data_IF_971896869117
#
_entry.id   IF_971896869117
#
_cell.length_a   1.000
_cell.length_b   1.000
_cell.length_c   1.000
_cell.angle_alpha   90.00
_cell.angle_beta   90.00
_cell.angle_gamma   90.00
#
_symmetry.space_group_name_H-M   'P 1'
#
loop_
_entity.id
_entity.type
_entity.pdbx_description
1 polymer ?
#
# COMPACT_ATOMS: atom_id res chain seq x y z
N UNK A 1 -51.98 -29.29 7.97
CA UNK A 1 -50.13 -28.68 7.13
C UNK A 1 -49.78 -29.60 6.27
N UNK A 2 -50.67 -30.35 5.14
CA UNK A 2 -50.17 -31.30 3.41
C UNK A 2 -49.62 -30.44 2.62
N UNK A 3 -50.03 -29.04 2.69
CA UNK A 3 -50.03 -28.18 1.23
C UNK A 3 -49.10 -27.36 1.34
N UNK A 4 -47.81 -27.39 1.94
CA UNK A 4 -46.81 -26.70 2.20
C UNK A 4 -45.62 -27.21 1.62
N UNK A 5 -45.65 -28.60 1.35
CA UNK A 5 -44.81 -29.10 0.45
C UNK A 5 -45.11 -28.65 -0.92
N UNK A 6 -46.40 -28.17 -1.44
CA UNK A 6 -46.67 -28.40 -2.90
C UNK A 6 -46.56 -26.68 -3.37
N UNK A 7 -46.77 -25.81 -2.19
CA UNK A 7 -46.89 -24.51 -2.37
C UNK A 7 -45.61 -24.51 -2.26
N UNK A 8 -44.27 -24.85 -1.60
CA UNK A 8 -42.95 -24.71 -1.67
C UNK A 8 -42.80 -24.76 -3.28
N UNK A 9 -42.95 -26.22 -3.59
CA UNK A 9 -42.96 -26.52 -5.10
C UNK A 9 -43.10 -25.34 -5.97
N UNK A 10 -44.61 -25.45 -6.23
CA UNK A 10 -44.68 -24.22 -7.10
C UNK A 10 -43.87 -22.67 -7.08
N UNK A 11 -43.67 -22.50 -5.64
CA UNK A 11 -43.00 -20.86 -6.13
C UNK A 11 -41.56 -21.06 -5.81
N UNK A 12 -41.15 -21.97 -5.89
CA UNK A 12 -39.79 -22.32 -6.24
C UNK A 12 -39.09 -22.35 -7.85
N UNK A 13 -40.56 -23.16 -8.18
CA UNK A 13 -40.63 -23.63 -10.06
C UNK A 13 -40.66 -22.34 -10.49
N UNK A 14 -41.66 -21.50 -10.16
CA UNK A 14 -42.07 -19.79 -10.46
C UNK A 14 -40.81 -18.89 -10.44
N UNK A 15 -39.70 -18.95 -9.17
CA UNK A 15 -38.72 -17.81 -8.97
C UNK A 15 -37.50 -18.79 -10.07
N UNK A 16 -37.41 -20.26 -9.95
CA UNK A 16 -35.94 -20.34 -11.09
C UNK A 16 -36.49 -20.41 -12.79
N UNK A 17 -37.69 -20.59 -13.21
CA UNK A 17 -37.97 -20.25 -14.77
C UNK A 17 -37.71 -18.97 -14.71
N UNK A 18 -37.90 -17.87 -13.72
CA UNK A 18 -37.28 -16.93 -14.38
C UNK A 18 -35.92 -16.40 -14.81
N UNK A 19 -35.63 -15.80 -16.17
CA UNK A 19 -34.51 -15.56 -16.27
C UNK A 19 -33.34 -14.79 -15.30
N UNK A 20 -34.23 -13.50 -15.17
CA UNK A 20 -33.63 -12.82 -14.65
C UNK A 20 -33.34 -12.89 -13.00
N UNK A 21 -34.07 -13.59 -12.28
CA UNK A 21 -33.50 -14.02 -11.07
C UNK A 21 -32.61 -15.16 -10.91
N UNK A 22 -32.50 -16.33 -11.79
CA UNK A 22 -31.32 -17.08 -12.17
C UNK A 22 -30.21 -16.07 -12.26
N UNK A 23 -29.86 -15.47 -13.51
CA UNK A 23 -29.11 -14.35 -13.87
C UNK A 23 -28.39 -13.11 -12.72
N UNK A 24 -29.58 -12.93 -11.82
CA UNK A 24 -29.25 -11.97 -11.04
C UNK A 24 -28.35 -12.98 -9.36
N UNK A 25 -29.04 -13.69 -9.23
CA UNK A 25 -28.55 -15.10 -8.67
C UNK A 25 -27.13 -15.42 -8.32
N UNK A 26 -26.64 -15.96 -9.72
CA UNK A 26 -25.23 -16.13 -9.80
C UNK A 26 -23.81 -14.75 -9.99
N UNK A 27 -24.87 -13.58 -11.52
CA UNK A 27 -24.27 -12.97 -12.22
C UNK A 27 -23.76 -11.95 -10.50
N UNK A 28 -24.43 -11.49 -9.82
CA UNK A 28 -23.91 -10.26 -8.41
C UNK A 28 -23.30 -10.87 -7.71
N UNK A 29 -22.76 -11.94 -7.26
CA UNK A 29 -21.63 -12.65 -6.37
C UNK A 29 -20.50 -12.54 -7.33
N UNK A 30 -20.95 -12.90 -8.96
CA UNK A 30 -19.62 -13.42 -9.71
C UNK A 30 -19.14 -11.57 -9.61
N UNK A 31 -19.84 -10.35 -9.94
CA UNK A 31 -20.05 -9.21 -10.19
C UNK A 31 -18.87 -8.30 -8.90
N UNK A 32 -18.97 -8.93 -7.99
CA UNK A 32 -18.75 -8.67 -6.26
C UNK A 32 -17.09 -9.23 -6.29
N UNK A 33 -16.83 -10.67 -6.69
CA UNK A 33 -15.87 -11.24 -6.38
C UNK A 33 -14.46 -10.83 -7.65
N UNK A 34 -15.32 -10.15 -8.62
CA UNK A 34 -14.59 -9.58 -9.96
C UNK A 34 -14.26 -8.02 -9.32
N UNK A 35 -15.20 -7.12 -8.72
CA UNK A 35 -14.98 -6.11 -8.16
C UNK A 35 -13.99 -6.12 -7.25
N UNK A 36 -14.18 -6.63 -6.19
CA UNK A 36 -13.02 -6.87 -5.07
C UNK A 36 -11.83 -7.37 -5.50
N UNK A 37 -11.56 -8.25 -6.84
CA UNK A 37 -10.20 -8.44 -7.29
C UNK A 37 -9.78 -7.23 -8.26
N UNK A 38 -10.93 -6.51 -8.46
CA UNK A 38 -9.92 -5.59 -9.40
C UNK A 38 -9.81 -4.28 -8.14
N UNK A 39 -9.91 -3.99 -6.98
CA UNK A 39 -9.81 -2.78 -6.06
C UNK A 39 -9.05 -3.62 -5.58
N UNK A 40 -8.52 -4.91 -5.00
CA UNK A 40 -7.37 -5.02 -4.67
C UNK A 40 -6.21 -5.51 -5.74
N UNK A 41 -6.25 -5.68 -6.77
CA UNK A 41 -5.18 -5.36 -8.25
C UNK A 41 -4.74 -3.81 -8.09
N UNK A 42 -5.76 -3.41 -8.27
CA UNK A 42 -5.42 -1.61 -8.16
C UNK A 42 -4.91 -1.21 -7.04
N UNK A 43 -4.87 -1.70 -5.28
CA UNK A 43 -4.53 -1.21 -4.62
C UNK A 43 -3.00 -2.30 -4.72
N UNK A 44 -3.02 -2.98 -4.91
CA UNK A 44 -1.39 -3.96 -5.47
C UNK A 44 -0.52 -3.28 -6.40
N UNK A 45 -1.39 -2.52 -7.29
CA UNK A 45 -0.67 -1.57 -8.46
C UNK A 45 -0.21 -0.21 -7.76
N UNK A 46 -0.40 -0.38 -6.50
CA UNK A 46 -0.59 1.28 -6.24
C UNK A 46 0.28 1.21 -4.50
N UNK A 47 0.11 -0.25 -4.30
CA UNK A 47 0.97 -0.26 -2.86
C UNK A 47 2.09 -0.90 -3.06
N UNK A 48 2.97 -0.31 -4.46
CA UNK A 48 4.53 -0.41 -4.37
C UNK A 48 4.85 1.05 -3.98
N UNK A 49 4.07 1.60 -3.26
CA UNK A 49 4.46 2.49 -2.11
C UNK A 49 4.97 1.98 -0.87
N UNK A 50 5.80 1.00 -0.87
CA UNK A 50 6.16 0.90 0.42
C UNK A 50 7.36 2.06 0.21
N UNK A 51 7.44 3.10 1.14
CA UNK A 51 8.30 4.05 0.77
C UNK A 51 9.76 3.37 1.26
N UNK A 52 10.95 3.03 0.88
CA UNK A 52 11.76 3.06 1.45
C UNK A 52 12.74 3.98 1.24
N UNK A 53 13.10 4.89 2.40
CA UNK A 53 14.13 6.17 2.77
C UNK A 53 14.92 6.07 2.87
N UNK A 54 16.29 6.20 2.41
CA UNK A 54 17.52 6.12 2.81
C UNK A 54 17.65 7.17 3.58
N UNK A 55 18.49 6.91 4.74
CA UNK A 55 18.80 8.34 5.60
C UNK A 55 20.19 8.37 5.75
N UNK A 56 20.88 9.38 5.70
CA UNK A 56 22.20 9.74 5.84
C UNK A 56 22.14 11.06 7.14
N UNK A 57 22.20 10.19 8.30
CA UNK A 57 22.44 11.14 9.45
C UNK A 57 23.95 11.55 9.85
N UNK A 58 24.45 12.52 9.53
CA UNK A 58 25.95 12.39 10.16
C UNK A 58 25.42 13.42 11.51
N UNK A 59 25.02 13.98 11.96
CA UNK A 59 24.48 14.55 13.22
C UNK A 59 24.22 13.52 14.33
N UNK A 60 23.55 12.66 14.22
CA UNK A 60 23.33 11.40 14.85
C UNK A 60 22.36 11.47 16.14
N UNK A 61 21.30 12.62 15.65
CA UNK A 61 20.39 12.98 16.37
C UNK A 61 19.01 12.04 16.35
N UNK A 62 19.30 11.98 15.12
CA UNK A 62 17.48 11.42 14.74
C UNK A 62 17.37 9.79 14.45
N UNK A 63 18.78 9.17 15.03
CA UNK A 63 18.51 7.49 14.54
C UNK A 63 17.51 7.08 15.58
N UNK A 64 17.22 7.11 16.82
CA UNK A 64 16.29 6.78 17.51
C UNK A 64 14.33 7.26 17.06
N UNK A 65 14.62 8.24 16.43
CA UNK A 65 13.16 9.10 16.37
C UNK A 65 12.61 8.52 14.72
N UNK A 66 13.54 7.95 13.84
CA UNK A 66 12.53 7.83 12.68
C UNK A 66 12.21 6.07 13.14
N UNK A 67 10.88 5.60 13.11
CA UNK A 67 10.37 4.66 13.05
C UNK A 67 9.63 4.12 12.16
N UNK A 68 9.78 3.30 11.93
CA UNK A 68 9.42 2.33 10.59
C UNK A 68 8.07 1.98 10.86
N UNK A 69 7.21 2.18 9.70
CA UNK A 69 5.79 1.70 9.57
C UNK A 69 5.57 0.46 8.96
N UNK A 70 4.29 0.25 9.35
CA UNK A 70 3.69 -0.46 7.60
C UNK A 70 3.86 -0.09 6.37
N UNK A 71 3.64 1.39 6.15
CA UNK A 71 4.57 2.00 4.65
C UNK A 71 5.62 3.02 4.75
N UNK A 72 5.61 2.90 5.24
CA UNK A 72 7.26 3.85 5.44
C UNK A 72 8.61 3.31 6.18
N UNK A 73 9.40 2.98 5.54
CA UNK A 73 10.61 1.82 6.09
C UNK A 73 11.86 3.17 5.90
N UNK A 74 12.84 3.15 7.09
CA UNK A 74 14.20 4.18 7.23
C UNK A 74 14.95 2.90 6.92
N UNK A 75 15.86 3.45 6.06
CA UNK A 75 16.97 2.58 6.25
C UNK A 75 18.31 3.64 6.26
N UNK A 76 19.20 3.30 7.37
CA UNK A 76 19.78 3.94 7.74
C UNK A 76 21.35 4.04 7.05
N UNK A 77 22.10 4.49 6.60
CA UNK A 77 23.54 4.60 5.63
C UNK A 77 24.56 5.62 6.80
N UNK A 78 25.52 4.49 7.24
CA UNK A 78 26.36 4.90 8.54
C UNK A 78 27.53 4.73 7.49
N UNK A 79 28.11 5.73 7.92
CA UNK A 79 29.87 5.78 7.11
C UNK A 79 29.95 6.02 5.76
N UNK A 80 29.44 6.58 5.22
CA UNK A 80 29.20 6.69 3.51
C UNK A 80 29.68 8.74 3.13
N UNK A 81 29.80 8.78 2.12
CA UNK A 81 29.74 10.17 1.79
C UNK A 81 28.44 10.55 0.93
N UNK A 82 28.59 11.78 0.61
CA UNK A 82 26.80 12.01 0.36
C UNK A 82 26.78 11.41 -1.20
N UNK A 83 28.08 11.61 -2.18
CA UNK A 83 27.63 11.02 -3.32
C UNK A 83 27.25 9.20 -3.28
N UNK A 84 28.13 8.48 -2.80
CA UNK A 84 27.69 7.25 -1.94
C UNK A 84 26.34 7.05 -1.51
N UNK A 85 26.04 7.69 -0.82
CA UNK A 85 24.54 7.30 0.09
C UNK A 85 23.71 8.01 -1.64
N UNK A 86 23.66 8.92 -2.79
CA UNK A 86 22.90 8.87 -3.80
C UNK A 86 22.94 7.82 -4.79
N UNK A 87 24.39 7.10 -4.51
CA UNK A 87 24.22 6.20 -5.63
C UNK A 87 23.35 5.01 -5.07
N UNK A 88 23.75 4.54 -3.39
CA UNK A 88 23.55 3.22 -3.35
C UNK A 88 21.65 3.71 -2.82
N UNK A 89 21.21 4.82 -2.62
CA UNK A 89 19.62 4.97 -2.15
C UNK A 89 19.13 4.51 -3.78
N UNK A 90 19.46 5.06 -5.02
CA UNK A 90 19.29 4.87 -6.31
C UNK A 90 19.37 3.88 -6.85
N UNK A 91 20.57 2.74 -6.37
CA UNK A 91 20.35 1.27 -6.61
C UNK A 91 19.57 0.49 -5.81
N UNK A 92 19.09 0.76 -5.10
CA UNK A 92 18.15 0.34 -3.86
C UNK A 92 16.49 0.83 -4.21
N UNK A 93 16.70 1.41 -5.33
CA UNK A 93 15.25 2.18 -5.55
C UNK A 93 14.77 2.61 -4.78
N UNK A 94 15.45 3.38 -3.82
CA UNK A 94 14.70 3.92 -2.77
C UNK A 94 13.85 5.37 -3.16
N UNK A 95 12.51 5.14 -2.73
CA UNK A 95 11.62 6.53 -2.57
C UNK A 95 12.25 8.26 -2.75
N UNK A 96 13.17 7.76 -1.87
CA UNK A 96 14.44 8.83 -1.52
C UNK A 96 15.61 9.28 -0.73
N UNK A 97 16.35 9.84 -0.52
CA UNK A 97 17.52 9.69 0.44
C UNK A 97 17.13 11.23 1.44
N UNK A 98 17.22 10.99 2.41
CA UNK A 98 16.93 12.45 3.31
C UNK A 98 18.17 12.39 3.55
N UNK A 99 18.70 13.55 3.64
CA UNK A 99 20.43 14.23 4.16
C UNK A 99 19.99 14.73 5.58
N UNK A 100 20.88 14.05 6.26
CA UNK A 100 20.43 15.21 7.52
C UNK A 100 22.15 15.87 7.79
N UNK A 101 23.08 16.87 7.36
CA UNK A 101 24.25 17.52 7.62
C UNK A 101 24.62 17.36 9.63
N UNK A 102 25.60 17.46 9.47
CA UNK A 102 25.96 17.38 11.20
C UNK A 102 26.13 18.82 11.71
N UNK A 103 25.05 19.46 11.97
CA UNK A 103 24.99 20.64 12.46
C UNK A 103 24.13 20.62 14.35
N UNK A 104 24.07 21.41 14.43
CA UNK A 104 23.71 21.51 16.18
C UNK A 104 21.97 22.23 15.57
N UNK A 105 21.21 21.71 16.83
CA UNK A 105 20.16 21.18 16.73
C UNK A 105 18.96 22.61 15.82
N UNK A 106 19.50 23.46 16.46
CA UNK A 106 19.32 24.76 15.94
C UNK A 106 19.40 25.37 15.02
N UNK A 107 20.55 25.35 13.76
CA UNK A 107 20.35 25.28 12.30
C UNK A 107 20.30 23.97 11.76
N UNK A 108 19.85 22.84 11.69
CA UNK A 108 20.46 21.98 11.11
C UNK A 108 18.78 21.51 10.56
N UNK A 109 17.78 21.92 11.14
CA UNK A 109 16.32 22.42 10.51
C UNK A 109 16.50 22.73 9.07
N UNK A 110 17.51 24.11 8.97
CA UNK A 110 17.40 24.79 8.13
C UNK A 110 18.49 24.04 6.89
N UNK A 111 18.65 22.74 6.75
CA UNK A 111 19.68 22.45 6.14
C UNK A 111 19.52 20.83 5.83
N UNK A 112 18.53 20.43 6.26
CA UNK A 112 17.96 19.27 5.99
C UNK A 112 17.68 19.08 4.42
N UNK A 113 17.79 18.10 3.42
CA UNK A 113 17.58 18.30 2.46
C UNK A 113 17.17 16.35 1.84
N UNK A 114 15.90 16.68 1.31
CA UNK A 114 14.92 15.25 0.91
C UNK A 114 15.62 15.02 -0.23
N UNK A 115 16.05 14.11 -1.16
CA UNK A 115 16.26 14.18 -2.57
C UNK A 115 15.75 13.01 -2.84
N UNK A 116 14.40 13.12 -3.99
CA UNK A 116 14.02 11.67 -4.72
C UNK A 116 14.41 12.16 -6.56
N UNK A 117 13.40 11.07 -6.98
CA UNK A 117 14.27 10.66 -8.19
C UNK A 117 13.41 11.18 -9.20
N UNK A 118 11.86 11.34 -8.05
CA UNK A 118 10.09 12.18 -8.96
C UNK A 118 10.65 13.45 -9.21
#
# INVERSE_FOLDING_TARGET
MNHLPLIIKREYLAKVKNKSFLLMTFLSPLIMVGFISLVTYLTTLNNEIIRTISVLDESKFFKETLSSTEYTKYHYLDGVDLESAKSLSNQASSYGLLYIPNLPIDSVSEEIKFLSED
#
